data_IF_053009135517
#
_entry.id   IF_053009135517
#
_cell.length_a   1.000
_cell.length_b   1.000
_cell.length_c   1.000
_cell.angle_alpha   90.00
_cell.angle_beta   90.00
_cell.angle_gamma   90.00
#
_symmetry.space_group_name_H-M   'P 1'
#
loop_
_entity.id
_entity.type
_entity.pdbx_description
1 polymer ?
#
# COMPACT_ATOMS: atom_id res chain seq x y z
N UNK A 1 56.77 -22.77 25.29
CA UNK A 1 57.87 -22.31 24.93
C UNK A 1 57.59 -21.21 24.34
N UNK A 2 56.68 -20.04 24.59
CA UNK A 2 57.34 -18.67 24.76
C UNK A 2 57.15 -17.76 23.18
N UNK A 3 56.47 -16.90 23.25
CA UNK A 3 56.24 -15.64 22.61
C UNK A 3 57.09 -15.11 21.72
N UNK A 4 56.91 -14.16 21.08
CA UNK A 4 57.54 -12.95 20.74
C UNK A 4 57.12 -12.23 19.19
N UNK A 5 55.98 -11.32 19.09
CA UNK A 5 55.81 -10.38 19.08
C UNK A 5 56.30 -9.32 17.60
N UNK A 6 54.99 -8.55 16.89
CA UNK A 6 55.42 -7.53 16.26
C UNK A 6 56.58 -6.71 16.20
N UNK A 7 57.14 -6.24 14.88
CA UNK A 7 56.74 -4.78 15.32
C UNK A 7 57.21 -4.03 13.51
N UNK A 8 56.80 -3.20 12.86
CA UNK A 8 56.95 -2.54 11.78
C UNK A 8 55.70 -2.13 10.83
N UNK A 9 54.55 -1.14 10.67
CA UNK A 9 54.40 -0.05 10.77
C UNK A 9 54.93 0.93 9.80
N UNK A 10 53.81 1.77 9.32
CA UNK A 10 54.37 2.95 8.48
C UNK A 10 54.81 3.01 6.84
N UNK A 11 54.11 3.40 5.53
CA UNK A 11 53.73 4.45 5.66
C UNK A 11 51.71 4.90 5.38
N UNK A 12 50.82 5.15 6.46
CA UNK A 12 50.01 6.66 5.87
C UNK A 12 51.03 8.17 5.36
N UNK A 13 50.73 8.43 4.49
CA UNK A 13 50.78 9.66 4.12
C UNK A 13 49.74 10.34 3.18
N UNK A 14 48.34 10.74 2.83
CA UNK A 14 48.07 12.02 2.88
C UNK A 14 48.60 13.23 1.35
N UNK A 15 48.03 13.54 1.28
CA UNK A 15 46.67 14.91 1.26
C UNK A 15 46.07 14.97 0.09
N UNK A 16 44.99 15.15 -0.10
CA UNK A 16 44.02 16.30 -1.01
C UNK A 16 44.36 17.53 -1.68
N UNK A 17 43.95 17.44 -2.91
CA UNK A 17 43.05 18.39 -2.84
C UNK A 17 42.65 19.32 -4.09
N UNK A 18 41.28 19.71 -4.42
CA UNK A 18 40.56 20.55 -5.41
C UNK A 18 41.45 20.70 -6.71
N UNK A 19 40.91 20.76 -7.80
CA UNK A 19 40.86 21.00 -9.14
C UNK A 19 40.18 21.22 -10.58
N UNK A 20 38.96 21.83 -10.36
CA UNK A 20 38.24 22.28 -11.68
C UNK A 20 38.67 22.00 -12.91
N UNK A 21 38.99 21.02 -13.86
CA UNK A 21 38.60 22.01 -15.31
C UNK A 21 37.60 21.63 -15.96
N UNK A 22 36.81 22.33 -16.33
CA UNK A 22 35.43 22.21 -17.06
C UNK A 22 36.01 22.06 -18.52
N UNK A 23 34.87 22.08 -19.46
CA UNK A 23 34.98 21.53 -21.00
C UNK A 23 34.44 20.07 -21.58
N UNK A 24 33.94 20.26 -22.97
CA UNK A 24 32.06 19.69 -22.57
C UNK A 24 31.91 18.88 -23.93
N UNK A 25 31.68 17.86 -23.08
CA UNK A 25 30.84 16.36 -24.07
C UNK A 25 29.64 16.87 -24.75
N UNK A 26 29.86 17.39 -25.82
CA UNK A 26 28.83 17.13 -27.00
C UNK A 26 27.23 16.65 -27.04
N UNK A 27 26.58 18.13 -26.97
CA UNK A 27 25.29 17.66 -27.50
C UNK A 27 25.41 16.95 -28.85
N UNK A 28 24.50 15.93 -28.74
CA UNK A 28 23.46 15.37 -29.87
C UNK A 28 22.76 16.14 -30.49
N UNK A 29 22.80 16.33 -31.56
CA UNK A 29 22.10 17.44 -32.31
C UNK A 29 20.80 17.36 -32.26
N UNK A 30 20.29 18.87 -32.18
CA UNK A 30 18.74 19.38 -32.34
C UNK A 30 18.27 18.72 -33.53
N UNK A 31 17.29 17.76 -34.00
CA UNK A 31 16.37 17.48 -34.86
C UNK A 31 15.86 19.00 -34.65
N UNK A 32 15.74 20.02 -35.66
CA UNK A 32 15.00 21.10 -36.52
C UNK A 32 13.35 20.22 -36.27
N UNK A 33 12.66 22.16 -35.30
CA UNK A 33 11.26 21.85 -35.59
C UNK A 33 10.74 21.77 -36.82
N UNK A 34 10.05 20.75 -37.12
CA UNK A 34 9.38 20.55 -37.81
C UNK A 34 7.73 20.93 -36.84
N UNK A 35 7.68 22.25 -37.68
CA UNK A 35 6.45 23.21 -37.12
C UNK A 35 5.02 22.10 -38.25
N UNK A 36 4.86 21.72 -37.58
CA UNK A 36 3.85 20.86 -38.06
C UNK A 36 1.92 21.47 -38.02
N UNK A 37 2.02 22.79 -38.06
CA UNK A 37 1.08 23.38 -38.07
C UNK A 37 0.24 22.09 -39.14
N UNK A 38 -0.98 22.00 -39.06
CA UNK A 38 -2.07 21.30 -40.10
C UNK A 38 -2.42 20.18 -39.23
N UNK A 39 -3.45 20.86 -38.56
CA UNK A 39 -4.40 19.53 -37.98
C UNK A 39 -5.13 20.01 -36.64
N UNK A 40 -5.18 21.11 -36.18
CA UNK A 40 -6.26 21.70 -35.13
C UNK A 40 -7.41 21.97 -35.71
N UNK A 41 -7.90 21.93 -36.93
CA UNK A 41 -9.46 22.01 -37.15
C UNK A 41 -10.58 21.29 -36.97
N UNK A 42 -9.78 19.65 -37.24
CA UNK A 42 -10.84 18.32 -37.68
C UNK A 42 -11.22 17.79 -36.05
N UNK A 43 -10.98 18.39 -35.45
CA UNK A 43 -11.23 18.04 -33.88
C UNK A 43 -11.49 18.18 -32.97
N UNK A 44 -11.79 19.43 -33.51
CA UNK A 44 -12.72 21.08 -32.60
C UNK A 44 -13.72 21.18 -32.89
N UNK A 45 -14.61 20.17 -34.72
CA UNK A 45 -15.22 20.85 -35.02
C UNK A 45 -16.22 19.78 -34.99
N UNK A 46 -15.95 18.09 -34.19
CA UNK A 46 -16.58 17.77 -33.73
C UNK A 46 -17.32 17.32 -32.30
N UNK A 47 -16.44 18.07 -30.95
CA UNK A 47 -16.39 18.70 -30.00
C UNK A 47 -17.97 19.99 -30.14
N UNK A 48 -18.10 20.66 -30.62
CA UNK A 48 -18.47 21.62 -31.19
C UNK A 48 -20.24 20.94 -31.66
N UNK A 49 -20.25 20.20 -32.49
CA UNK A 49 -21.29 19.48 -32.89
C UNK A 49 -22.08 18.71 -32.57
N UNK A 50 -21.74 17.53 -31.24
CA UNK A 50 -21.95 16.76 -30.40
C UNK A 50 -22.39 17.58 -29.20
N UNK A 51 -24.10 17.32 -28.95
CA UNK A 51 -24.55 17.68 -27.67
C UNK A 51 -24.05 17.66 -26.30
N UNK A 52 -24.27 18.60 -25.60
CA UNK A 52 -23.34 18.48 -24.06
C UNK A 52 -24.24 16.89 -23.30
N UNK A 53 -25.54 16.74 -23.40
CA UNK A 53 -26.11 15.36 -22.84
C UNK A 53 -25.49 14.40 -23.32
N UNK A 54 -25.11 14.17 -24.58
CA UNK A 54 -24.31 12.90 -25.70
C UNK A 54 -23.16 12.35 -25.49
N UNK A 55 -22.41 13.90 -24.84
CA UNK A 55 -20.97 13.64 -24.12
C UNK A 55 -20.56 12.91 -22.71
N UNK A 56 -21.73 13.45 -22.19
CA UNK A 56 -22.49 13.34 -20.85
C UNK A 56 -22.33 11.52 -20.75
N UNK A 57 -23.10 10.92 -21.80
CA UNK A 57 -23.25 9.44 -22.10
C UNK A 57 -22.89 9.03 -22.65
N UNK A 58 -21.70 9.58 -23.68
CA UNK A 58 -20.64 8.82 -23.87
C UNK A 58 -19.58 8.59 -22.86
N UNK A 59 -19.12 9.82 -22.35
CA UNK A 59 -18.31 9.96 -20.94
C UNK A 59 -18.37 8.69 -19.77
N UNK A 60 -19.77 8.13 -19.54
CA UNK A 60 -20.41 7.27 -18.80
C UNK A 60 -20.26 5.83 -19.05
N UNK A 61 -20.43 5.87 -20.43
CA UNK A 61 -20.20 4.54 -21.42
C UNK A 61 -18.60 4.00 -20.59
N UNK A 62 -17.61 4.76 -21.16
CA UNK A 62 -16.43 5.15 -20.87
C UNK A 62 -16.25 5.03 -20.04
N UNK A 63 -16.53 5.17 -18.88
CA UNK A 63 -16.18 4.73 -17.10
C UNK A 63 -16.51 3.60 -16.96
N UNK A 64 -17.93 2.83 -17.03
CA UNK A 64 -18.51 1.93 -17.47
C UNK A 64 -17.23 0.07 -17.90
N UNK A 65 -16.56 1.02 -18.99
CA UNK A 65 -16.39 0.09 -19.80
C UNK A 65 -14.80 0.13 -19.36
N UNK A 66 -14.12 0.83 -18.75
CA UNK A 66 -12.40 1.03 -17.96
C UNK A 66 -11.99 -0.36 -17.05
N UNK A 67 -11.31 -1.28 -17.88
CA UNK A 67 -10.90 -2.16 -17.12
C UNK A 67 -9.83 -1.30 -15.72
N UNK A 68 -9.96 -2.23 -14.61
CA UNK A 68 -9.05 -1.93 -13.40
C UNK A 68 -7.66 -1.89 -13.52
N UNK A 69 -7.57 -2.62 -15.08
CA UNK A 69 -6.03 -2.95 -15.05
C UNK A 69 -5.45 -2.13 -15.97
N UNK A 70 -6.03 -1.02 -16.82
CA UNK A 70 -5.87 0.06 -17.75
C UNK A 70 -5.81 1.32 -16.78
N UNK A 71 -6.25 1.43 -15.69
CA UNK A 71 -6.67 2.49 -14.61
C UNK A 71 -5.47 2.60 -14.00
N UNK A 72 -4.83 1.74 -14.07
CA UNK A 72 -3.05 1.61 -13.73
C UNK A 72 -2.14 2.26 -14.34
N UNK A 73 -2.85 2.47 -15.51
CA UNK A 73 -1.55 3.18 -16.34
C UNK A 73 -1.88 4.67 -17.27
N UNK A 74 -0.63 4.60 -17.15
CA UNK A 74 -0.73 6.76 -17.78
C UNK A 74 -2.15 6.80 -18.69
N UNK A 75 -2.85 7.90 -18.18
CA UNK A 75 -3.64 8.40 -19.34
C UNK A 75 -3.77 7.96 -20.55
N UNK A 76 -2.34 8.27 -21.42
CA UNK A 76 -1.92 7.52 -22.64
C UNK A 76 -2.17 6.41 -23.12
N UNK A 77 -1.36 5.76 -22.16
CA UNK A 77 -1.38 4.50 -22.79
C UNK A 77 -2.29 3.65 -22.29
N UNK A 78 -3.23 4.20 -21.28
CA UNK A 78 -4.72 3.68 -21.24
C UNK A 78 -6.05 3.77 -22.33
N UNK A 79 -5.72 4.74 -22.92
CA UNK A 79 -6.55 5.14 -24.20
C UNK A 79 -6.39 4.47 -24.93
N UNK A 80 -4.70 4.39 -25.85
CA UNK A 80 -4.29 3.20 -26.62
C UNK A 80 -4.95 2.04 -26.81
N UNK A 81 -4.77 1.40 -25.34
CA UNK A 81 -5.35 -0.20 -25.18
C UNK A 81 -6.59 -0.47 -24.65
N UNK A 82 -7.42 0.89 -24.91
CA UNK A 82 -9.03 0.87 -24.62
C UNK A 82 -9.94 0.08 -26.05
N UNK A 83 -10.43 -0.76 -25.69
CA UNK A 83 -11.38 -1.23 -26.48
C UNK A 83 -12.44 -0.63 -27.35
N UNK A 84 -12.27 0.54 -28.13
CA UNK A 84 -13.30 1.48 -28.87
C UNK A 84 -14.51 0.93 -29.28
N UNK A 85 -14.23 -0.45 -29.38
CA UNK A 85 -15.30 -1.31 -30.05
C UNK A 85 -16.48 -1.76 -28.93
N UNK A 86 -16.48 -1.51 -28.02
CA UNK A 86 -17.57 -2.23 -26.74
C UNK A 86 -18.13 -0.83 -26.38
N UNK A 87 -17.76 0.50 -26.85
CA UNK A 87 -18.56 1.56 -26.99
C UNK A 87 -19.91 1.72 -27.83
N UNK A 88 -21.25 1.28 -27.41
CA UNK A 88 -22.11 1.48 -27.99
C UNK A 88 -22.81 2.86 -27.73
N UNK A 89 -22.33 4.03 -28.41
CA UNK A 89 -22.62 5.20 -28.47
C UNK A 89 -23.38 5.54 -29.87
N UNK A 90 -24.84 5.04 -30.01
CA UNK A 90 -25.86 5.39 -30.97
C UNK A 90 -25.23 4.86 -32.52
N UNK A 91 -24.69 5.78 -33.11
CA UNK A 91 -24.12 5.42 -34.87
C UNK A 91 -23.11 5.52 -35.13
N UNK A 92 -22.12 6.19 -33.58
CA UNK A 92 -21.02 6.33 -34.10
C UNK A 92 -19.78 5.48 -34.36
N UNK A 93 -18.93 5.40 -35.29
CA UNK A 93 -17.96 4.48 -35.80
C UNK A 93 -16.75 4.37 -34.32
N UNK A 94 -16.42 3.40 -34.13
CA UNK A 94 -15.35 3.28 -33.10
C UNK A 94 -13.95 4.68 -33.77
N UNK A 95 -13.98 4.63 -34.60
CA UNK A 95 -12.68 5.83 -34.91
C UNK A 95 -13.33 6.98 -34.34
N UNK A 96 -14.52 7.40 -34.72
CA UNK A 96 -15.32 8.86 -34.09
C UNK A 96 -15.67 8.79 -32.90
N UNK A 97 -15.41 7.64 -31.99
CA UNK A 97 -15.42 7.98 -30.48
C UNK A 97 -14.00 7.81 -29.59
N UNK A 98 -12.83 7.61 -30.31
CA UNK A 98 -12.04 7.66 -30.29
C UNK A 98 -11.17 8.71 -30.57
N UNK A 99 -11.79 9.84 -31.51
CA UNK A 99 -11.38 10.86 -32.11
C UNK A 99 -12.53 12.02 -30.97
N UNK A 100 -13.14 12.00 -30.50
CA UNK A 100 -14.25 12.32 -29.79
C UNK A 100 -13.78 12.72 -28.62
N UNK A 101 -12.79 11.52 -27.58
CA UNK A 101 -12.18 10.98 -26.59
C UNK A 101 -10.80 11.76 -26.32
N UNK A 102 -10.07 11.59 -27.96
CA UNK A 102 -9.03 12.49 -27.99
C UNK A 102 -9.40 14.55 -27.85
N UNK A 103 -10.45 14.55 -28.57
CA UNK A 103 -11.39 16.05 -28.28
C UNK A 103 -11.03 16.55 -27.17
N UNK A 104 -11.81 15.60 -26.22
CA UNK A 104 -11.74 15.81 -24.83
C UNK A 104 -10.99 15.67 -24.07
N UNK A 105 -9.76 14.89 -24.13
CA UNK A 105 -8.51 14.98 -23.82
C UNK A 105 -7.71 16.25 -23.90
N UNK A 106 -7.75 17.04 -25.23
CA UNK A 106 -7.23 17.87 -25.33
C UNK A 106 -7.53 19.23 -24.27
N UNK A 107 -9.13 19.26 -23.56
CA UNK A 107 -9.44 20.44 -22.83
C UNK A 107 -8.86 19.50 -21.45
N UNK A 108 -8.73 18.67 -21.29
CA UNK A 108 -8.60 17.75 -19.53
C UNK A 108 -6.99 18.30 -19.77
N UNK A 109 -7.30 19.31 -18.12
CA UNK A 109 -5.95 19.84 -17.55
C UNK A 109 -4.89 18.77 -17.56
N UNK A 110 -3.98 18.32 -18.02
CA UNK A 110 -3.03 17.62 -17.76
C UNK A 110 -1.65 17.65 -16.68
N UNK A 111 -1.35 19.01 -15.52
CA UNK A 111 -0.38 19.28 -14.89
C UNK A 111 -0.94 18.59 -13.35
N UNK A 112 -0.46 18.63 -12.54
CA UNK A 112 -0.33 17.74 -11.25
C UNK A 112 -1.02 19.31 -10.69
N UNK A 113 -1.94 19.20 -9.66
CA UNK A 113 -2.20 20.35 -8.58
C UNK A 113 -0.92 20.18 -7.25
N UNK A 114 -0.84 21.32 -7.12
CA UNK A 114 0.14 21.25 -5.77
C UNK A 114 -0.90 20.22 -4.59
N UNK A 115 -1.81 20.30 -5.01
CA UNK A 115 -2.54 19.93 -3.62
C UNK A 115 -2.47 18.20 -4.05
N UNK A 116 -2.64 17.74 -5.05
CA UNK A 116 -2.57 16.44 -5.29
C UNK A 116 -0.66 15.52 -5.36
N UNK A 117 0.13 16.42 -6.03
CA UNK A 117 1.53 16.08 -5.66
C UNK A 117 1.65 16.08 -3.75
N UNK A 118 0.85 16.85 -3.03
CA UNK A 118 0.82 16.79 -1.81
C UNK A 118 0.37 15.80 -1.12
N UNK A 119 -0.75 15.39 -0.93
CA UNK A 119 -1.54 13.75 -0.88
C UNK A 119 -0.46 12.72 -1.78
N UNK A 120 0.30 12.69 -2.90
CA UNK A 120 0.75 11.76 -3.14
C UNK A 120 2.47 11.75 -2.44
N UNK A 121 2.66 12.56 -1.90
CA UNK A 121 3.93 12.95 -1.15
C UNK A 121 3.54 12.56 0.28
N UNK A 122 2.21 12.85 0.71
CA UNK A 122 2.01 12.22 2.23
C UNK A 122 1.51 10.74 2.08
N UNK A 123 1.06 10.15 1.15
CA UNK A 123 0.90 8.80 0.90
C UNK A 123 2.60 8.22 0.87
N UNK A 124 3.39 8.55 0.29
CA UNK A 124 4.86 8.18 0.30
C UNK A 124 5.03 8.21 1.77
N UNK A 125 5.45 9.39 2.65
CA UNK A 125 5.90 9.61 3.22
C UNK A 125 4.79 8.89 4.75
N UNK A 126 4.05 8.20 4.25
CA UNK A 126 3.75 7.18 5.56
C UNK A 126 4.40 5.97 5.56
N UNK A 127 5.24 6.09 4.92
CA UNK A 127 5.86 4.54 4.85
C UNK A 127 7.17 5.28 5.43
N UNK A 128 7.93 4.27 6.56
CA UNK A 128 9.28 4.53 7.81
C UNK A 128 10.01 4.88 6.31
N UNK A 129 11.23 5.90 6.26
CA UNK A 129 12.36 6.35 5.58
C UNK A 129 13.30 5.04 6.38
N UNK A 130 13.76 3.72 5.54
CA UNK A 130 14.99 3.17 6.07
C UNK A 130 16.08 3.95 6.61
N UNK A 131 16.78 4.09 7.97
CA UNK A 131 17.70 4.82 8.35
C UNK A 131 18.98 4.01 8.13
N UNK A 132 19.93 4.51 7.65
CA UNK A 132 21.29 3.94 7.66
C UNK A 132 21.72 3.72 8.66
N UNK A 133 22.42 2.36 9.38
CA UNK A 133 22.64 1.85 10.21
C UNK A 133 21.87 0.66 10.83
N UNK A 134 20.27 1.19 10.34
CA UNK A 134 19.18 0.59 11.06
C UNK A 134 19.29 -0.75 11.39
N UNK A 135 19.73 -2.00 12.17
CA UNK A 135 19.64 -2.86 11.98
C UNK A 135 18.14 -4.05 11.27
N UNK A 136 18.66 -4.85 10.97
CA UNK A 136 17.62 -5.45 9.58
C UNK A 136 16.49 -6.46 10.85
N UNK A 137 15.26 -6.44 10.44
CA UNK A 137 14.84 -7.23 11.07
C UNK A 137 15.42 -8.63 11.30
N UNK A 138 15.38 -10.09 11.97
CA UNK A 138 15.89 -11.59 11.90
C UNK A 138 14.49 -12.01 11.00
N UNK A 139 15.72 -13.30 10.40
CA UNK A 139 14.38 -14.00 9.43
C UNK A 139 13.77 -14.83 10.07
N UNK A 140 12.23 -15.25 9.31
CA UNK A 140 11.68 -16.23 10.04
C UNK A 140 11.88 -17.95 9.69
N UNK A 141 11.81 -18.62 10.39
CA UNK A 141 12.54 -20.13 10.31
C UNK A 141 11.95 -20.53 9.26
N UNK A 142 11.43 -20.23 8.50
CA UNK A 142 10.61 -20.25 7.06
C UNK A 142 12.27 -19.86 5.93
N UNK A 143 12.37 -18.60 6.34
CA UNK A 143 12.76 -17.96 5.23
C UNK A 143 14.61 -17.97 5.83
N UNK A 144 14.64 -18.23 7.02
CA UNK A 144 16.51 -19.17 7.27
C UNK A 144 16.63 -20.78 6.52
N UNK A 145 15.51 -21.33 6.92
CA UNK A 145 15.77 -22.48 5.91
C UNK A 145 15.79 -22.27 4.21
N UNK A 146 14.78 -21.22 3.92
CA UNK A 146 14.64 -21.18 2.35
C UNK A 146 15.95 -20.52 2.31
N UNK A 147 16.93 -20.04 2.81
CA UNK A 147 18.34 -19.49 2.45
C UNK A 147 19.26 -20.32 2.52
N UNK A 148 19.05 -21.14 3.78
CA UNK A 148 19.72 -22.39 3.08
C UNK A 148 19.78 -23.69 2.43
N UNK A 149 18.65 -23.46 2.39
CA UNK A 149 18.21 -24.58 0.98
C UNK A 149 18.41 -23.82 -0.58
N UNK A 150 17.89 -22.86 -0.82
CA UNK A 150 18.26 -21.92 -1.56
C UNK A 150 19.59 -22.03 -2.26
N UNK A 151 20.81 -21.72 -1.91
CA UNK A 151 22.10 -22.02 -1.63
C UNK A 151 22.38 -22.99 -2.25
N UNK A 152 22.01 -24.45 -1.24
CA UNK A 152 22.48 -25.62 -1.94
C UNK A 152 21.66 -25.78 -3.36
N UNK A 153 20.42 -26.03 -3.26
CA UNK A 153 19.90 -26.07 -4.90
C UNK A 153 20.96 -25.17 -5.84
N UNK A 154 20.89 -23.67 -5.50
CA UNK A 154 22.00 -22.80 -6.24
C UNK A 154 22.90 -23.46 -6.64
N UNK A 155 23.53 -23.88 -6.10
CA UNK A 155 25.41 -24.93 -5.44
C UNK A 155 24.75 -25.94 -6.54
N UNK A 156 23.75 -26.91 -6.84
CA UNK A 156 23.68 -27.95 -7.79
C UNK A 156 23.45 -27.52 -8.79
N UNK A 157 22.65 -26.75 -9.53
CA UNK A 157 22.02 -26.21 -10.77
C UNK A 157 22.20 -24.49 -10.19
N UNK A 158 22.83 -23.79 -10.86
CA UNK A 158 22.94 -22.46 -11.01
C UNK A 158 21.90 -21.56 -11.52
N UNK A 159 21.01 -22.27 -12.61
CA UNK A 159 19.86 -22.01 -13.65
C UNK A 159 19.17 -22.41 -12.77
N UNK A 160 19.01 -22.71 -11.28
CA UNK A 160 17.53 -22.76 -10.94
C UNK A 160 16.87 -21.10 -10.56
N UNK A 161 15.49 -21.23 -11.17
CA UNK A 161 14.18 -20.30 -10.87
C UNK A 161 14.14 -20.05 -9.16
N UNK A 162 14.64 -18.97 -8.76
CA UNK A 162 13.99 -18.92 -7.42
C UNK A 162 12.52 -19.14 -7.57
N UNK A 163 11.50 -18.76 -8.08
CA UNK A 163 10.57 -18.94 -7.76
C UNK A 163 10.19 -20.68 -7.91
N UNK A 164 11.15 -21.53 -8.60
CA UNK A 164 10.85 -22.96 -8.66
C UNK A 164 11.34 -23.52 -7.78
N UNK A 165 11.95 -22.92 -7.16
CA UNK A 165 13.27 -23.08 -6.01
C UNK A 165 12.24 -23.01 -4.19
N UNK A 166 11.39 -22.10 -4.51
CA UNK A 166 10.51 -21.67 -3.85
C UNK A 166 9.23 -22.47 -3.57
N UNK A 167 8.82 -23.11 -4.58
CA UNK A 167 8.02 -24.03 -4.77
C UNK A 167 8.25 -25.24 -3.60
N UNK A 168 9.48 -25.92 -4.32
CA UNK A 168 10.00 -27.01 -3.70
C UNK A 168 10.43 -27.07 -2.30
N UNK A 169 10.76 -25.80 -1.53
CA UNK A 169 11.51 -25.38 -0.54
C UNK A 169 9.89 -25.79 0.60
N UNK A 170 9.25 -24.91 -0.05
CA UNK A 170 7.59 -24.69 0.68
C UNK A 170 7.52 -26.06 1.32
N UNK A 171 7.21 -27.18 0.25
CA UNK A 171 6.61 -28.52 0.58
C UNK A 171 7.59 -28.70 1.51
N UNK A 172 8.88 -28.63 1.67
CA UNK A 172 10.17 -29.90 2.38
C UNK A 172 9.77 -29.14 3.48
N UNK A 173 9.10 -28.09 3.70
CA UNK A 173 9.40 -27.09 5.27
C UNK A 173 7.82 -27.90 5.87
N UNK A 174 6.87 -28.00 5.30
CA UNK A 174 6.07 -28.86 5.56
C UNK A 174 6.15 -29.98 5.90
N UNK A 175 6.94 -30.70 5.08
CA UNK A 175 7.41 -32.16 6.06
C UNK A 175 8.04 -32.26 7.02
N UNK A 176 8.83 -30.97 6.71
CA UNK A 176 10.11 -31.11 7.98
C UNK A 176 9.80 -31.84 9.05
N UNK A 177 10.71 -32.72 9.92
CA UNK A 177 10.79 -33.35 11.26
C UNK A 177 10.48 -31.99 12.63
N UNK A 178 10.16 -32.12 13.50
CA UNK A 178 9.47 -31.30 14.59
C UNK A 178 11.18 -31.13 15.16
N UNK A 179 11.92 -32.01 15.11
CA UNK A 179 13.44 -31.48 15.71
C UNK A 179 14.15 -30.66 14.39
N UNK A 180 13.95 -30.79 13.41
CA UNK A 180 14.59 -29.93 12.45
C UNK A 180 13.57 -28.44 12.71
N UNK A 181 12.66 -28.64 12.93
CA UNK A 181 12.04 -26.91 12.85
C UNK A 181 12.68 -26.48 14.71
N UNK A 182 12.53 -27.22 15.46
CA UNK A 182 13.18 -26.48 16.31
C UNK A 182 13.93 -26.47 16.34
N UNK A 183 15.34 -26.79 15.89
CA UNK A 183 16.59 -26.58 15.79
C UNK A 183 17.01 -24.34 14.70
N UNK A 184 15.83 -24.70 13.92
CA UNK A 184 15.50 -23.46 13.23
C UNK A 184 14.81 -22.43 14.02
N UNK A 185 13.78 -23.04 14.74
CA UNK A 185 13.60 -21.65 16.09
C UNK A 185 13.99 -21.44 17.14
N UNK A 186 15.42 -21.97 17.50
CA UNK A 186 16.48 -21.72 18.05
C UNK A 186 17.24 -20.25 17.48
N UNK A 187 17.68 -21.16 16.34
CA UNK A 187 18.97 -19.99 15.49
C UNK A 187 18.35 -18.45 15.21
N UNK A 188 16.63 -18.64 15.32
CA UNK A 188 16.04 -17.09 14.64
C UNK A 188 15.98 -16.67 16.32
N UNK A 189 16.17 -17.42 17.42
CA UNK A 189 15.45 -17.15 19.12
C UNK A 189 17.09 -16.34 18.98
N UNK A 190 17.89 -16.85 18.96
CA UNK A 190 19.29 -16.51 18.90
C UNK A 190 19.82 -14.58 18.01
N UNK A 191 19.44 -15.04 16.67
CA UNK A 191 18.85 -13.70 15.56
C UNK A 191 18.34 -12.90 16.17
N UNK A 192 17.68 -13.01 16.93
CA UNK A 192 16.49 -11.83 17.26
C UNK A 192 17.24 -11.63 18.90
N UNK A 193 18.17 -12.15 19.46
CA UNK A 193 18.40 -11.46 20.67
C UNK A 193 19.17 -10.36 20.01
N UNK A 194 20.13 -10.87 19.29
CA UNK A 194 21.40 -9.89 19.01
C UNK A 194 20.77 -8.52 18.23
N UNK A 195 19.36 -8.98 17.10
CA UNK A 195 18.76 -8.00 16.71
C UNK A 195 18.26 -6.98 17.92
N UNK A 196 17.49 -7.63 18.71
CA UNK A 196 17.24 -6.45 20.24
C UNK A 196 18.73 -6.02 20.79
N UNK A 197 19.66 -6.23 20.76
CA UNK A 197 20.78 -5.91 21.55
C UNK A 197 21.14 -4.45 20.34
N UNK A 198 21.80 -4.78 18.96
CA UNK A 198 21.91 -3.76 17.66
C UNK A 198 20.93 -2.87 17.81
N UNK A 199 19.47 -3.16 18.04
CA UNK A 199 18.81 -2.41 17.91
C UNK A 199 18.49 -1.17 18.83
N UNK A 200 18.85 -1.69 20.44
CA UNK A 200 19.12 -0.68 21.85
C UNK A 200 20.26 0.32 20.84
N UNK A 201 21.65 -0.34 20.74
CA UNK A 201 22.43 0.45 20.39
C UNK A 201 22.34 1.67 19.68
N UNK A 202 20.85 1.01 18.53
CA UNK A 202 21.09 2.33 16.97
C UNK A 202 20.08 3.20 17.92
N UNK A 203 19.07 3.17 18.79
CA UNK A 203 17.99 4.01 19.33
C UNK A 203 19.06 5.03 19.98
N UNK A 204 20.02 4.03 20.49
CA UNK A 204 20.79 5.31 22.16
C UNK A 204 21.22 6.32 21.31
N UNK A 205 22.22 5.35 19.82
CA UNK A 205 23.07 6.94 18.97
C UNK A 205 22.24 7.66 17.72
N UNK A 206 20.69 7.05 17.84
CA UNK A 206 19.82 7.87 17.06
C UNK A 206 18.61 8.33 17.88
N UNK A 207 18.75 9.17 18.97
CA UNK A 207 17.70 9.41 19.45
C UNK A 207 16.06 10.29 18.97
N UNK A 208 16.76 10.21 17.79
CA UNK A 208 15.65 11.32 17.12
C UNK A 208 14.73 9.78 16.25
N UNK A 209 14.92 8.63 15.88
CA UNK A 209 14.42 7.39 15.54
C UNK A 209 13.21 7.23 16.20
N UNK A 210 11.63 7.31 15.66
CA UNK A 210 10.79 6.72 16.09
C UNK A 210 10.54 5.49 15.10
N UNK A 211 10.72 4.77 15.86
CA UNK A 211 10.20 3.25 15.65
C UNK A 211 8.46 3.21 15.15
N UNK A 212 8.27 3.52 14.18
CA UNK A 212 7.01 3.50 13.67
C UNK A 212 5.49 1.89 13.82
N UNK A 213 6.80 0.97 14.71
CA UNK A 213 5.75 -0.24 15.04
C UNK A 213 5.65 0.18 16.48
N UNK A 214 6.31 1.22 17.35
CA UNK A 214 6.37 1.47 18.82
C UNK A 214 5.16 2.49 19.48
N UNK A 215 5.26 2.88 18.04
CA UNK A 215 3.62 4.19 17.85
C UNK A 215 2.01 3.31 17.64
N UNK A 216 2.52 2.60 16.63
CA UNK A 216 1.07 1.73 16.95
C UNK A 216 1.02 1.24 18.25
N UNK A 217 1.61 1.14 18.92
CA UNK A 217 1.27 -0.04 20.39
C UNK A 217 0.82 1.12 21.30
N UNK A 218 2.09 2.54 21.62
CA UNK A 218 1.54 3.59 22.40
C UNK A 218 0.22 4.13 22.47
N UNK A 219 -0.27 4.25 20.93
CA UNK A 219 -1.70 5.14 21.12
C UNK A 219 -3.01 4.06 21.75
N UNK A 220 -2.48 3.31 22.20
CA UNK A 220 -3.64 2.34 23.46
C UNK A 220 -3.10 2.11 24.78
N UNK A 221 -3.35 2.93 25.62
CA UNK A 221 -3.06 3.09 27.04
C UNK A 221 -2.80 4.01 27.76
N UNK A 222 -3.07 5.50 26.97
CA UNK A 222 -3.42 6.45 28.25
C UNK A 222 -4.71 6.38 28.55
N UNK A 223 -5.17 6.52 29.84
CA UNK A 223 -6.40 6.77 30.19
C UNK A 223 -7.44 7.47 29.76
N UNK A 224 -8.16 6.54 28.43
CA UNK A 224 -9.20 7.33 27.62
C UNK A 224 -10.13 8.54 29.02
N UNK A 225 -9.69 9.36 28.43
CA UNK A 225 -10.49 10.75 28.82
C UNK A 225 -12.04 9.65 28.21
N UNK A 226 -13.42 10.36 28.79
CA UNK A 226 -14.39 9.85 29.12
C UNK A 226 -14.97 10.31 27.12
N UNK A 227 -14.91 9.21 26.68
CA UNK A 227 -14.92 9.04 25.42
C UNK A 227 -16.24 8.12 24.93
N UNK A 228 -17.00 8.81 24.11
CA UNK A 228 -18.23 8.27 23.77
C UNK A 228 -18.61 7.14 23.80
N UNK A 229 -19.76 6.70 23.92
CA UNK A 229 -20.27 5.24 23.82
C UNK A 229 -20.13 4.56 22.02
N UNK A 230 -19.15 4.05 22.36
CA UNK A 230 -19.36 3.33 21.04
C UNK A 230 -20.54 2.92 20.12
N UNK A 231 -20.36 3.22 18.99
CA UNK A 231 -22.03 3.19 17.68
C UNK A 231 -22.39 1.79 17.81
N UNK A 232 -23.48 1.24 18.85
CA UNK A 232 -23.76 -0.12 18.00
C UNK A 232 -24.20 -0.11 16.67
N UNK A 233 -23.87 -1.98 16.08
CA UNK A 233 -24.85 -2.18 15.32
C UNK A 233 -25.80 -2.99 15.55
N UNK A 234 -26.95 -3.09 14.95
CA UNK A 234 -28.18 -4.20 15.42
C UNK A 234 -27.53 -5.66 15.49
N UNK A 235 -26.38 -6.05 14.91
CA UNK A 235 -25.99 -7.27 15.03
C UNK A 235 -25.21 -7.19 16.38
N UNK A 236 -24.72 -6.16 16.88
CA UNK A 236 -23.89 -6.14 18.19
C UNK A 236 -25.17 -6.18 19.17
N UNK A 237 -25.65 -5.43 19.16
CA UNK A 237 -26.91 -5.53 20.44
C UNK A 237 -27.59 -7.26 20.35
N UNK A 238 -27.85 -8.01 19.08
CA UNK A 238 -28.03 -9.29 19.06
C UNK A 238 -27.49 -10.12 19.62
N UNK A 239 -25.94 -10.16 19.53
CA UNK A 239 -24.77 -10.52 20.46
C UNK A 239 -24.75 -10.51 21.67
N UNK A 240 -25.02 -9.37 22.25
CA UNK A 240 -24.87 -8.86 23.36
C UNK A 240 -26.30 -9.66 24.27
N UNK A 241 -27.44 -9.45 23.94
CA UNK A 241 -28.58 -10.40 24.17
C UNK A 241 -28.22 -11.52 24.64
N UNK A 242 -27.97 -12.23 22.87
CA UNK A 242 -27.71 -13.90 23.54
C UNK A 242 -26.68 -14.00 24.19
N UNK A 243 -25.50 -13.69 24.61
CA UNK A 243 -24.23 -13.45 24.80
C UNK A 243 -24.20 -13.36 26.73
N UNK A 244 -25.49 -12.96 27.03
CA UNK A 244 -26.23 -12.52 28.40
C UNK A 244 -26.85 -13.93 28.58
N UNK A 245 -27.22 -14.74 27.94
CA UNK A 245 -27.58 -15.61 28.10
C UNK A 245 -26.58 -17.17 27.94
N UNK A 246 -26.34 -17.15 27.69
CA UNK A 246 -25.30 -18.13 27.21
C UNK A 246 -24.01 -18.12 26.62
N UNK A 247 -23.15 -18.56 27.03
CA UNK A 247 -21.87 -18.61 26.10
C UNK A 247 -21.54 -19.32 24.65
N UNK A 248 -22.18 -18.80 23.73
CA UNK A 248 -22.08 -19.49 22.44
C UNK A 248 -21.00 -18.50 21.34
N UNK A 249 -20.56 -19.80 20.63
CA UNK A 249 -20.14 -19.92 19.58
C UNK A 249 -20.39 -18.34 18.65
N UNK A 250 -19.55 -17.43 17.87
CA UNK A 250 -19.89 -16.31 17.31
C UNK A 250 -20.04 -16.95 15.73
N UNK A 251 -19.78 -17.64 15.32
CA UNK A 251 -20.23 -18.52 14.33
C UNK A 251 -21.72 -18.81 14.39
N UNK A 252 -22.38 -20.06 14.96
CA UNK A 252 -23.63 -20.11 15.56
C UNK A 252 -24.25 -18.68 15.32
N UNK A 253 -24.17 -17.50 16.43
CA UNK A 253 -24.89 -16.12 16.59
C UNK A 253 -24.95 -15.24 15.13
N UNK A 254 -24.07 -15.73 14.24
CA UNK A 254 -24.11 -15.37 12.76
C UNK A 254 -25.27 -15.60 12.19
N UNK A 255 -25.61 -17.18 12.02
CA UNK A 255 -26.12 -17.95 11.48
C UNK A 255 -27.48 -17.55 11.63
N UNK A 256 -27.81 -17.72 13.19
CA UNK A 256 -29.18 -17.22 13.93
C UNK A 256 -29.38 -15.82 13.55
N UNK A 257 -28.55 -14.97 13.11
CA UNK A 257 -28.69 -13.41 13.21
C UNK A 257 -29.47 -12.95 11.00
N UNK A 258 -28.33 -14.11 10.97
CA UNK A 258 -29.30 -14.28 9.21
C UNK A 258 -30.68 -14.62 8.93
N UNK A 259 -30.89 -15.73 9.70
CA UNK A 259 -32.25 -17.12 9.79
C UNK A 259 -33.54 -15.92 10.24
N UNK A 260 -32.61 -14.93 11.71
CA UNK A 260 -34.16 -13.99 11.89
C UNK A 260 -35.00 -13.04 10.79
N UNK A 261 -36.29 -13.40 11.41
CA UNK A 261 -37.22 -12.41 10.56
C UNK A 261 -36.86 -11.03 10.12
N UNK A 262 -37.52 -10.34 8.82
CA UNK A 262 -37.11 -8.55 9.21
C UNK A 262 -37.90 -8.15 10.17
N UNK A 263 -39.06 -8.26 10.74
CA UNK A 263 -39.81 -7.74 11.63
C UNK A 263 -38.54 -7.91 12.62
N UNK A 264 -37.72 -9.37 13.17
CA UNK A 264 -37.25 -8.80 13.96
C UNK A 264 -35.87 -8.01 14.21
N UNK A 265 -35.16 -8.11 13.19
CA UNK A 265 -34.27 -7.16 12.68
C UNK A 265 -34.63 -5.92 12.63
N UNK A 266 -36.16 -5.41 12.73
CA UNK A 266 -36.47 -3.66 13.01
C UNK A 266 -36.43 -3.59 14.17
N UNK A 267 -36.57 -4.70 15.04
CA UNK A 267 -36.74 -4.55 16.50
C UNK A 267 -35.46 -4.14 16.99
N UNK A 268 -34.09 -4.88 16.63
CA UNK A 268 -32.80 -4.19 16.94
C UNK A 268 -32.53 -2.94 16.43
N UNK A 269 -32.89 -3.13 15.07
CA UNK A 269 -32.68 -1.29 14.71
C UNK A 269 -33.09 -0.07 15.77
N UNK A 270 -34.33 -0.55 15.87
CA UNK A 270 -35.49 0.19 16.74
C UNK A 270 -34.32 0.76 18.16
N UNK A 271 -33.82 -0.41 18.80
CA UNK A 271 -33.52 -0.34 19.91
C UNK A 271 -31.82 0.35 19.94
N UNK A 272 -31.23 0.28 18.54
CA UNK A 272 -29.89 0.89 18.27
C UNK A 272 -30.08 2.35 18.36
N UNK A 273 -31.15 2.85 17.36
CA UNK A 273 -31.82 4.22 17.35
C UNK A 273 -32.13 4.86 19.04
N UNK A 274 -32.44 4.28 19.93
CA UNK A 274 -32.55 4.47 21.31
C UNK A 274 -32.05 4.56 22.03
N UNK A 275 -30.45 3.54 21.95
CA UNK A 275 -29.38 3.81 22.46
C UNK A 275 -28.37 4.72 22.42
N UNK A 276 -28.46 4.86 20.90
CA UNK A 276 -28.02 6.39 20.02
C UNK A 276 -28.41 8.09 20.24
N UNK A 277 -29.89 7.97 20.76
CA UNK A 277 -30.69 9.02 21.23
C UNK A 277 -30.54 9.17 22.52
N UNK A 278 -30.40 8.16 23.20
CA UNK A 278 -30.18 8.10 25.44
C UNK A 278 -28.78 8.11 25.74
N UNK A 279 -27.91 7.07 24.88
CA UNK A 279 -26.32 6.97 25.33
C UNK A 279 -25.20 7.94 24.61
N UNK A 280 -25.72 8.08 23.33
CA UNK A 280 -24.75 8.23 22.70
C UNK A 280 -24.22 9.88 22.35
N UNK A 281 -25.85 10.72 21.84
CA UNK A 281 -26.08 11.98 21.22
C UNK A 281 -25.87 12.98 22.60
N UNK A 282 -26.25 12.20 23.67
CA UNK A 282 -25.43 13.23 24.76
C UNK A 282 -24.26 13.34 25.18
N UNK A 283 -24.06 12.57 25.18
CA UNK A 283 -21.87 12.19 25.22
C UNK A 283 -21.39 13.23 24.30
N UNK A 284 -21.81 12.69 23.25
CA UNK A 284 -21.43 13.48 21.33
C UNK A 284 -21.63 15.27 22.08
N UNK A 285 -22.54 15.79 22.38
CA UNK A 285 -23.05 16.95 22.68
C UNK A 285 -22.05 17.32 24.02
N UNK A 286 -21.70 16.66 25.14
CA UNK A 286 -20.95 16.91 26.08
C UNK A 286 -19.45 17.53 25.38
N UNK A 287 -19.23 16.30 24.90
CA UNK A 287 -17.46 16.44 24.28
C UNK A 287 -17.37 17.65 23.39
N UNK A 288 -18.49 18.01 22.50
CA UNK A 288 -18.64 19.32 21.47
C UNK A 288 -18.29 20.27 22.29
N UNK A 289 -19.23 20.71 23.35
CA UNK A 289 -18.79 21.75 24.28
C UNK A 289 -17.65 22.06 24.65
N UNK A 290 -17.14 21.15 25.24
CA UNK A 290 -15.67 21.10 26.10
C UNK A 290 -14.61 21.16 25.08
N UNK A 291 -14.71 21.23 23.67
CA UNK A 291 -13.98 21.37 22.60
C UNK A 291 -13.81 22.78 21.63
N UNK A 292 -14.70 23.72 22.48
CA UNK A 292 -15.24 25.07 22.09
C UNK A 292 -14.60 26.06 23.37
#
# INVERSE_FOLDING_TARGET
MMDIRNFMTKSVVDESDEGETDAPVAKKPKTEKQNSEGSGSETNDILSTVPQKEITEFLNQVLEHIDPKLDKLSHKRGAEKFNWNEIKFKDFSPDQCRNLWHAIQAHQRKYRTMGELVLDAISWNTVPRKVPGQPKKPLSSYMVYFQKEFKKMKENDPSISVIQATKIVSERFKTLSPKKKLKLQDEVKDSNETYKCKMALFKEEHPDFVDSAATKTKSTKSPKEPSAPTARSPFKIFCDERTTSESVDAKHLREEWTALDDYQKVCYISEVNVFFENKRKPHLKKLLQHKA
#
